data_IF_174827758278
#
_entry.id   IF_174827758278
#
_cell.length_a   1.000
_cell.length_b   1.000
_cell.length_c   1.000
_cell.angle_alpha   90.00
_cell.angle_beta   90.00
_cell.angle_gamma   90.00
#
_symmetry.space_group_name_H-M   'P 1'
#
loop_
_entity.id
_entity.type
_entity.pdbx_description
1 polymer ?
#
# COMPACT_ATOMS: atom_id res chain seq x y z
N UNK A 1 -26.48 1.87 -8.76
CA UNK A 1 -25.44 0.88 -9.29
C UNK A 1 -24.37 0.69 -8.33
N UNK A 2 -23.70 -0.16 -7.98
CA UNK A 2 -22.83 -0.25 -7.77
C UNK A 2 -21.45 0.30 -7.69
N UNK A 3 -20.25 1.14 -7.36
CA UNK A 3 -19.33 1.54 -7.98
C UNK A 3 -18.58 1.01 -8.68
N UNK A 4 -17.65 1.52 -9.68
CA UNK A 4 -16.48 0.84 -10.60
C UNK A 4 -15.61 0.41 -9.70
N UNK A 5 -15.31 1.17 -8.69
CA UNK A 5 -13.69 1.15 -7.46
C UNK A 5 -14.57 1.80 -6.50
N UNK A 6 -13.91 1.13 -5.32
CA UNK A 6 -13.85 1.52 -3.80
C UNK A 6 -12.59 2.02 -3.24
N UNK A 7 -11.97 2.84 -3.38
CA UNK A 7 -11.11 3.39 -2.73
C UNK A 7 -11.32 3.47 -1.43
N UNK A 8 -10.20 2.42 -0.01
CA UNK A 8 -10.39 2.58 1.12
C UNK A 8 -9.40 3.15 1.84
N UNK A 9 -9.41 3.98 2.66
CA UNK A 9 -8.68 4.66 3.84
C UNK A 9 -8.65 4.17 4.80
N UNK A 10 -7.61 3.38 5.67
CA UNK A 10 -7.64 3.18 6.83
C UNK A 10 -6.88 4.44 7.49
N UNK A 11 -7.20 5.10 8.46
CA UNK A 11 -6.55 6.51 8.84
C UNK A 11 -6.60 6.12 10.56
N UNK A 12 -4.86 6.57 11.06
CA UNK A 12 -5.04 6.60 12.74
C UNK A 12 -3.76 7.25 12.94
N UNK A 13 -3.67 8.44 13.50
CA UNK A 13 -3.22 9.14 14.00
C UNK A 13 -2.27 9.79 12.77
N UNK A 14 -3.14 10.52 11.14
CA UNK A 14 -2.68 11.14 10.34
C UNK A 14 -3.27 12.54 9.87
N UNK A 15 -3.29 13.66 11.60
CA UNK A 15 -3.87 14.73 11.05
C UNK A 15 -2.60 15.33 10.14
N UNK A 16 -1.60 15.42 10.44
CA UNK A 16 -0.85 15.81 9.80
C UNK A 16 -0.99 15.92 8.19
N UNK A 17 -1.43 14.54 7.50
CA UNK A 17 -1.26 14.25 6.08
C UNK A 17 -2.94 13.69 5.47
N UNK A 18 -3.76 13.53 5.90
CA UNK A 18 -5.04 12.92 5.76
C UNK A 18 -5.49 13.68 4.68
N UNK A 19 -5.74 14.97 5.09
CA UNK A 19 -6.28 15.99 4.05
C UNK A 19 -5.83 15.96 2.40
N UNK A 20 -4.61 16.23 2.80
CA UNK A 20 -3.79 15.93 0.88
C UNK A 20 -4.19 14.77 0.49
N UNK A 21 -3.88 13.50 1.33
CA UNK A 21 -4.56 12.39 0.90
C UNK A 21 -5.89 12.76 0.56
N UNK A 22 -6.77 12.79 1.07
CA UNK A 22 -8.60 12.55 0.84
C UNK A 22 -8.62 13.59 -0.29
N UNK A 23 -7.77 14.47 -0.71
CA UNK A 23 -7.89 15.36 -1.85
C UNK A 23 -6.85 15.08 -2.95
N UNK A 24 -6.37 13.82 -3.02
CA UNK A 24 -5.76 13.40 -4.09
C UNK A 24 -6.53 12.62 -4.34
N UNK A 25 -7.20 12.11 -3.84
CA UNK A 25 -8.32 10.75 -4.01
C UNK A 25 -9.74 11.37 -4.86
N UNK A 26 -10.11 12.57 -4.36
CA UNK A 26 -11.31 13.51 -4.67
C UNK A 26 -11.03 14.05 -6.12
N UNK A 27 -9.77 14.32 -6.35
CA UNK A 27 -9.18 14.56 -7.36
C UNK A 27 -9.08 14.04 -8.76
N UNK A 28 -9.32 12.49 -8.49
CA UNK A 28 -9.24 11.68 -9.64
C UNK A 28 -9.97 11.98 -10.94
N UNK A 29 -9.33 11.65 -12.56
CA UNK A 29 -10.15 12.26 -12.85
C UNK A 29 -10.99 10.52 -13.65
N UNK A 30 -11.42 9.86 -13.06
CA UNK A 30 -11.60 8.61 -12.69
C UNK A 30 -12.80 8.77 -12.02
N UNK A 31 -13.97 9.16 -11.83
CA UNK A 31 -15.46 9.82 -11.42
C UNK A 31 -15.93 8.65 -10.32
N UNK A 32 -16.20 7.32 -11.09
CA UNK A 32 -16.96 6.26 -10.70
C UNK A 32 -16.58 5.27 -9.92
N UNK A 33 -16.31 6.02 -8.27
CA UNK A 33 -15.80 5.28 -7.45
C UNK A 33 -16.21 5.78 -6.19
N UNK A 34 -16.65 4.82 -5.17
CA UNK A 34 -16.62 5.33 -3.79
C UNK A 34 -15.73 5.73 -2.67
N UNK A 35 -15.24 5.83 -2.01
CA UNK A 35 -14.45 6.87 -0.88
C UNK A 35 -14.80 6.30 0.47
N UNK A 36 -14.26 5.30 1.22
CA UNK A 36 -14.58 5.27 2.78
C UNK A 36 -13.45 5.26 3.15
N UNK A 37 -13.82 6.14 4.53
CA UNK A 37 -12.78 6.64 5.27
C UNK A 37 -13.05 5.83 6.76
N UNK A 38 -11.81 5.20 7.43
CA UNK A 38 -11.82 4.54 8.67
C UNK A 38 -11.07 5.42 9.86
N UNK A 39 -11.62 5.94 10.15
CA UNK A 39 -11.01 6.30 11.72
C UNK A 39 -10.47 5.33 13.00
N UNK A 40 -9.28 4.69 13.08
CA UNK A 40 -8.95 3.64 13.76
C UNK A 40 -8.91 4.23 15.44
N UNK A 41 -9.76 5.03 15.63
CA UNK A 41 -10.02 5.91 16.98
C UNK A 41 -8.45 6.15 17.28
N UNK A 42 -8.51 7.61 16.15
CA UNK A 42 -7.34 8.41 16.73
C UNK A 42 -7.13 9.56 18.27
N UNK A 43 -5.88 9.60 18.03
CA UNK A 43 -6.08 10.42 19.75
C UNK A 43 -5.59 11.68 19.39
N UNK A 44 -5.39 12.32 17.91
CA UNK A 44 -5.04 13.71 17.21
C UNK A 44 -6.22 14.41 16.73
N UNK A 45 -5.64 15.16 15.68
CA UNK A 45 -6.80 15.89 15.05
C UNK A 45 -7.36 15.13 13.87
N UNK A 46 -7.08 13.90 13.24
CA UNK A 46 -7.28 13.07 12.47
C UNK A 46 -9.43 13.01 12.13
N UNK A 47 -9.94 12.88 13.55
CA UNK A 47 -11.33 12.60 12.75
C UNK A 47 -11.92 13.78 12.24
N UNK A 48 -11.47 15.12 13.09
CA UNK A 48 -11.67 16.27 12.61
C UNK A 48 -11.87 16.77 11.48
N UNK A 49 -10.67 16.72 10.85
CA UNK A 49 -10.37 16.79 9.67
C UNK A 49 -10.45 15.72 8.79
N UNK A 50 -11.28 14.78 8.62
CA UNK A 50 -11.89 13.65 8.23
C UNK A 50 -13.45 14.25 7.87
N UNK A 51 -13.85 14.22 8.68
CA UNK A 51 -15.46 15.06 8.88
C UNK A 51 -15.68 16.52 8.07
N UNK A 52 -14.84 16.83 7.65
CA UNK A 52 -14.60 18.17 6.48
C UNK A 52 -15.49 17.74 5.32
N UNK A 53 -14.96 16.20 4.61
CA UNK A 53 -15.01 15.69 3.78
C UNK A 53 -16.96 15.10 3.62
N UNK A 54 -17.49 15.23 4.68
CA UNK A 54 -18.78 14.44 5.18
C UNK A 54 -19.89 14.56 3.83
N UNK A 55 -19.43 16.13 3.36
CA UNK A 55 -20.44 16.57 1.93
C UNK A 55 -20.14 15.81 0.51
N UNK A 56 -19.25 15.21 0.36
CA UNK A 56 -18.77 14.36 -0.75
C UNK A 56 -20.02 13.64 -0.72
N UNK A 57 -20.90 13.42 -1.90
CA UNK A 57 -21.87 12.16 -2.01
C UNK A 57 -20.90 10.73 -2.27
N UNK A 58 -19.79 11.02 -2.67
CA UNK A 58 -18.59 9.37 -2.82
C UNK A 58 -18.39 9.32 -1.57
N UNK A 59 -18.45 9.80 -0.49
CA UNK A 59 -17.41 9.94 1.19
C UNK A 59 -18.09 9.15 1.88
N UNK A 60 -18.01 8.02 2.42
CA UNK A 60 -18.12 7.40 3.71
C UNK A 60 -17.36 7.27 5.20
N UNK A 61 -17.75 8.22 5.68
CA UNK A 61 -16.97 8.18 6.86
C UNK A 61 -17.30 7.11 7.93
N UNK A 62 -16.42 6.52 8.16
CA UNK A 62 -16.41 5.81 9.58
C UNK A 62 -15.24 5.42 10.62
N UNK A 63 -16.07 5.36 12.10
CA UNK A 63 -14.94 5.37 13.25
C UNK A 63 -14.99 3.32 13.59
N UNK A 64 -13.62 3.46 14.02
CA UNK A 64 -13.25 1.57 13.80
C UNK A 64 -12.74 1.16 15.87
N UNK A 65 -13.33 0.91 16.05
CA UNK A 65 -12.43 0.48 17.46
C UNK A 65 -11.17 0.15 17.61
N UNK A 66 -10.40 0.59 18.47
CA UNK A 66 -9.05 0.59 18.42
C UNK A 66 -8.36 -0.59 19.23
N UNK A 67 -7.03 -0.82 18.65
CA UNK A 67 -6.34 -2.38 19.25
C UNK A 67 -6.64 -3.14 17.17
N UNK A 68 -5.47 -4.09 17.22
CA UNK A 68 -5.99 -5.10 15.88
C UNK A 68 -4.64 -4.57 15.34
N UNK A 69 -4.57 -3.47 15.29
CA UNK A 69 -3.12 -2.83 14.16
C UNK A 69 -3.64 -2.41 13.11
N UNK A 70 -3.00 -2.51 12.13
CA UNK A 70 -2.84 -2.32 10.38
C UNK A 70 -3.83 -3.27 9.84
N UNK A 71 -3.24 -4.68 10.05
CA UNK A 71 -4.51 -5.42 9.68
C UNK A 71 -5.71 -6.08 9.66
N UNK A 72 -5.97 -5.44 11.33
CA UNK A 72 -7.90 -5.62 11.65
C UNK A 72 -8.31 -3.92 10.72
N UNK A 73 -7.75 -2.69 10.87
CA UNK A 73 -8.02 -1.69 10.39
C UNK A 73 -8.15 -1.50 8.45
N UNK A 74 -7.38 -2.49 7.77
CA UNK A 74 -7.33 -2.50 6.57
C UNK A 74 -8.38 -3.54 6.36
N UNK A 75 -8.44 -4.18 7.13
CA UNK A 75 -9.85 -5.28 6.71
C UNK A 75 -11.02 -4.93 7.24
N UNK A 76 -10.93 -4.28 8.47
CA UNK A 76 -12.83 -3.46 8.63
C UNK A 76 -12.82 -2.59 7.23
N UNK A 77 -12.07 -1.63 7.06
CA UNK A 77 -12.52 -0.54 5.87
C UNK A 77 -12.69 -1.29 4.61
N UNK A 78 -12.19 -2.53 3.79
CA UNK A 78 -12.47 -3.03 3.04
C UNK A 78 -13.55 -4.09 3.16
N UNK A 79 -14.07 -4.31 4.14
CA UNK A 79 -15.35 -5.13 4.28
C UNK A 79 -16.60 -4.80 3.79
N UNK A 80 -16.70 -3.32 3.92
CA UNK A 80 -17.56 -2.24 3.82
C UNK A 80 -18.00 -1.54 2.20
N UNK A 81 -16.38 -2.30 1.49
CA UNK A 81 -15.99 -1.86 -0.30
C UNK A 81 -17.30 -2.97 -0.94
N UNK A 82 -17.94 -2.09 -1.66
CA UNK A 82 -18.82 -2.34 -2.62
C UNK A 82 -18.58 -2.36 -4.33
N UNK A 83 -17.19 -1.90 -4.58
CA UNK A 83 -16.96 -1.97 -6.07
C UNK A 83 -16.81 -3.15 -6.63
N UNK A 84 -16.24 -3.67 -7.64
CA UNK A 84 -15.82 -4.55 -8.45
C UNK A 84 -14.36 -4.41 -8.14
N UNK A 85 -13.47 -3.24 -7.84
CA UNK A 85 -12.12 -3.04 -7.85
C UNK A 85 -11.93 -2.56 -6.52
N UNK A 86 -10.80 -3.17 -5.93
CA UNK A 86 -10.39 -2.24 -4.66
C UNK A 86 -8.82 -1.61 -4.24
N UNK A 87 -9.21 -0.49 -4.09
CA UNK A 87 -7.89 0.15 -4.04
C UNK A 87 -7.37 0.72 -2.38
N UNK A 88 -6.82 0.47 -1.62
CA UNK A 88 -6.46 0.52 -0.51
C UNK A 88 -5.29 2.41 -0.78
N UNK A 89 -5.77 2.94 0.02
CA UNK A 89 -4.65 4.38 -0.01
C UNK A 89 -4.64 4.63 1.71
N UNK A 90 -3.25 4.31 2.59
CA UNK A 90 -2.63 4.95 3.58
C UNK A 90 -2.36 6.64 3.79
N UNK A 91 -3.44 6.76 5.07
CA UNK A 91 -3.86 8.14 5.59
C UNK A 91 -3.02 8.97 5.12
N UNK A 92 -1.55 8.87 4.50
CA UNK A 92 -0.29 9.50 4.50
C UNK A 92 0.62 9.70 3.14
N UNK A 93 -0.40 8.49 2.27
CA UNK A 93 0.12 8.41 0.87
C UNK A 93 -0.97 9.61 -0.37
N UNK A 94 -0.24 9.60 -1.42
CA UNK A 94 -0.86 10.35 -2.36
C UNK A 94 -0.84 9.37 -3.98
N UNK A 95 -2.14 9.77 -4.52
CA UNK A 95 -2.39 9.25 -6.03
C UNK A 95 -2.11 10.75 -7.05
N UNK A 96 -1.71 9.92 -7.95
CA UNK A 96 -1.63 10.85 -9.20
C UNK A 96 -2.89 11.04 -9.97
N UNK A 97 -3.65 11.93 -10.08
CA UNK A 97 -5.00 12.42 -11.08
C UNK A 97 -5.84 11.58 -11.93
N UNK A 98 -5.02 10.93 -12.39
CA UNK A 98 -4.78 9.56 -13.77
C UNK A 98 -4.56 8.31 -13.33
N UNK A 99 -4.72 7.97 -11.39
CA UNK A 99 -4.05 7.04 -11.38
C UNK A 99 -5.75 6.16 -11.55
N UNK A 100 -6.92 6.20 -10.67
CA UNK A 100 -7.88 5.36 -10.64
C UNK A 100 -7.57 5.05 -12.45
N UNK A 101 -8.04 6.09 -13.46
CA UNK A 101 -8.11 5.90 -14.85
C UNK A 101 -7.40 5.12 -15.56
N UNK A 102 -6.07 5.32 -15.34
CA UNK A 102 -4.78 4.06 -16.07
C UNK A 102 -4.69 2.83 -15.24
N UNK A 103 -5.18 2.59 -14.39
CA UNK A 103 -5.62 1.14 -13.38
C UNK A 103 -6.68 0.44 -13.74
N UNK A 104 -7.63 1.22 -13.90
CA UNK A 104 -9.40 0.66 -14.42
C UNK A 104 -9.23 0.30 -15.92
N UNK A 105 -8.90 1.02 -16.73
CA UNK A 105 -8.36 0.66 -18.22
C UNK A 105 -7.34 -0.44 -18.43
N UNK A 106 -6.54 -0.63 -17.74
CA UNK A 106 -5.18 -1.93 -17.95
C UNK A 106 -5.97 -2.71 -16.99
N UNK A 107 -6.88 -2.97 -16.17
CA UNK A 107 -7.44 -4.17 -15.63
C UNK A 107 -9.41 -4.49 -16.56
N UNK A 108 -9.65 -3.56 -17.10
CA UNK A 108 -10.64 -3.74 -18.01
C UNK A 108 -10.22 -4.39 -19.10
N UNK A 109 -9.17 -3.48 -20.04
CA UNK A 109 -9.01 -4.75 -21.01
C UNK A 109 -8.60 -5.83 -20.98
N UNK A 110 -7.71 -6.26 -19.79
CA UNK A 110 -7.66 -7.42 -19.25
C UNK A 110 -8.05 -8.73 -18.73
N UNK A 111 -9.16 -9.20 -18.77
CA UNK A 111 -10.14 -9.46 -17.74
C UNK A 111 -9.46 -10.74 -16.96
N UNK A 112 -8.29 -11.32 -17.40
CA UNK A 112 -7.38 -11.93 -16.81
C UNK A 112 -6.42 -11.53 -15.24
N UNK A 113 -6.39 -10.07 -15.14
CA UNK A 113 -5.26 -9.60 -14.29
C UNK A 113 -6.20 -9.34 -13.32
N UNK A 114 -5.82 -9.87 -11.95
CA UNK A 114 -6.13 -9.42 -11.02
C UNK A 114 -5.60 -8.61 -10.00
N UNK A 115 -4.33 -7.62 -10.36
CA UNK A 115 -3.59 -7.14 -9.79
C UNK A 115 -3.27 -6.23 -10.52
N UNK A 116 -3.48 -5.17 -10.86
CA UNK A 116 -2.30 -3.88 -11.47
C UNK A 116 -1.62 -2.96 -10.25
N UNK A 117 -0.38 -2.57 -11.23
CA UNK A 117 0.35 -1.59 -10.12
C UNK A 117 1.30 -1.24 -10.80
N UNK A 118 1.54 0.14 -10.40
CA UNK A 118 2.36 1.21 -11.21
C UNK A 118 3.58 1.63 -9.89
N UNK A 119 4.60 2.21 -10.68
CA UNK A 119 5.87 2.81 -9.89
C UNK A 119 4.97 3.68 -9.29
N UNK A 120 6.02 4.45 -8.17
CA UNK A 120 6.01 5.37 -7.39
C UNK A 120 7.38 6.53 -6.65
N UNK A 121 6.70 7.32 -6.80
CA UNK A 121 7.80 8.29 -5.71
C UNK A 121 7.62 8.82 -4.65
N UNK A 122 8.77 8.28 -4.03
CA UNK A 122 9.17 8.73 -2.61
C UNK A 122 9.04 10.33 -2.14
N UNK A 123 8.50 10.38 -1.03
CA UNK A 123 8.56 11.98 -1.00
C UNK A 123 8.64 11.94 0.88
N UNK A 124 9.47 13.12 1.50
CA UNK A 124 9.40 12.95 2.53
C UNK A 124 8.02 13.78 3.38
N UNK A 125 8.97 13.96 4.86
CA UNK A 125 7.23 14.17 5.73
C UNK A 125 6.53 15.59 5.36
N UNK A 126 7.29 16.69 4.45
CA UNK A 126 7.01 17.77 4.09
C UNK A 126 6.36 18.15 1.97
N UNK A 127 6.60 16.66 1.55
CA UNK A 127 5.61 16.24 0.07
C UNK A 127 7.50 16.78 -0.87
N UNK A 128 8.41 16.69 -0.46
CA UNK A 128 9.69 16.86 -1.31
C UNK A 128 9.61 15.44 -1.72
N UNK A 129 10.25 15.85 -3.55
CA UNK A 129 11.06 14.37 -3.79
C UNK A 129 11.69 14.22 -3.51
N UNK A 130 11.83 12.94 -2.77
CA UNK A 130 13.28 11.98 -2.41
C UNK A 130 13.57 11.05 -3.46
N UNK A 131 13.08 10.35 -4.12
CA UNK A 131 13.05 9.63 -5.44
C UNK A 131 12.08 9.03 -6.25
N UNK A 132 12.40 8.77 -7.82
CA UNK A 132 11.39 8.69 -8.21
C UNK A 132 11.15 7.49 -9.14
N UNK A 133 10.22 6.69 -9.81
CA UNK A 133 10.33 5.52 -10.62
C UNK A 133 10.55 4.30 -9.88
N UNK A 134 10.18 4.37 -8.39
CA UNK A 134 10.64 3.08 -7.73
C UNK A 134 9.50 1.84 -8.08
N UNK A 135 9.79 0.75 -7.97
CA UNK A 135 8.79 -0.56 -8.56
C UNK A 135 9.32 -1.28 -9.06
N UNK A 136 8.14 -1.89 -9.72
CA UNK A 136 8.02 -3.32 -10.55
C UNK A 136 9.43 -3.93 -11.45
N UNK A 137 10.76 -3.85 -10.63
CA UNK A 137 12.05 -4.15 -10.77
C UNK A 137 11.77 -4.80 -12.33
N UNK A 138 11.69 -3.91 -13.08
CA UNK A 138 11.46 -4.26 -14.08
C UNK A 138 10.31 -4.57 -14.84
N UNK A 139 9.36 -5.29 -14.11
CA UNK A 139 8.03 -5.69 -15.17
C UNK A 139 7.43 -4.49 -15.73
N UNK A 140 6.95 -4.76 -16.94
CA UNK A 140 5.89 -4.16 -17.90
C UNK A 140 4.89 -4.44 -18.19
N UNK A 141 4.20 -3.78 -18.53
CA UNK A 141 2.53 -4.92 -19.33
C UNK A 141 2.19 -6.06 -18.72
N UNK A 142 1.51 -6.33 -19.49
CA UNK A 142 1.01 -7.83 -18.87
C UNK A 142 2.13 -8.81 -18.35
N UNK A 143 1.62 -9.78 -17.38
CA UNK A 143 2.64 -10.65 -16.80
C UNK A 143 1.68 -11.44 -15.90
N UNK A 144 2.52 -13.26 -16.16
CA UNK A 144 1.65 -14.54 -15.47
C UNK A 144 2.03 -13.70 -14.03
N UNK A 145 0.63 -13.64 -13.11
CA UNK A 145 0.81 -13.00 -11.76
C UNK A 145 1.73 -14.27 -11.00
N UNK A 146 1.74 -15.52 -11.21
CA UNK A 146 2.91 -16.16 -10.62
C UNK A 146 4.10 -15.70 -11.07
N UNK A 147 5.11 -15.29 -12.32
CA UNK A 147 6.16 -14.60 -12.35
C UNK A 147 6.23 -13.45 -11.74
N UNK A 148 5.40 -12.86 -11.31
CA UNK A 148 5.27 -11.70 -10.59
C UNK A 148 6.25 -11.79 -9.26
N UNK A 149 4.96 -12.76 -8.58
CA UNK A 149 4.81 -12.94 -7.48
C UNK A 149 6.31 -13.60 -7.03
N UNK A 150 7.00 -14.73 -8.37
CA UNK A 150 8.17 -15.05 -7.90
C UNK A 150 9.32 -13.64 -7.79
N UNK A 151 9.20 -12.97 -8.95
CA UNK A 151 10.01 -12.10 -9.17
C UNK A 151 10.35 -10.87 -7.66
N UNK A 152 9.06 -10.95 -7.18
CA UNK A 152 9.19 -10.29 -5.88
C UNK A 152 10.08 -10.86 -4.98
N UNK A 153 10.25 -12.24 -4.88
CA UNK A 153 10.95 -13.28 -3.80
C UNK A 153 12.47 -12.84 -4.17
N UNK A 154 12.70 -12.86 -5.17
CA UNK A 154 13.84 -12.92 -5.80
C UNK A 154 14.81 -11.66 -5.77
N UNK A 155 13.94 -10.91 -5.79
CA UNK A 155 14.20 -9.69 -5.80
C UNK A 155 14.69 -8.62 -3.99
N UNK A 156 13.62 -9.68 -2.94
CA UNK A 156 14.18 -9.51 -1.88
C UNK A 156 13.09 -7.99 -1.26
N UNK A 157 12.40 -7.75 -1.96
CA UNK A 157 11.90 -6.26 -1.61
C UNK A 157 10.64 -6.44 -2.30
N UNK A 158 8.87 -5.87 -1.70
CA UNK A 158 8.22 -5.37 -2.43
C UNK A 158 8.13 -4.35 -3.59
N UNK A 159 7.70 -5.19 -4.83
CA UNK A 159 8.19 -4.32 -6.44
C UNK A 159 6.70 -4.60 -6.84
N UNK A 160 5.63 -4.28 -5.69
CA UNK A 160 4.11 -3.95 -6.37
C UNK A 160 4.14 -2.85 -5.60
N UNK A 161 4.90 -2.21 -4.51
CA UNK A 161 4.56 -0.88 -3.97
C UNK A 161 4.16 -0.98 -2.76
N UNK A 162 3.79 -0.05 -2.26
CA UNK A 162 2.28 -0.06 -0.95
C UNK A 162 1.26 -0.02 -1.59
N UNK A 163 0.13 -0.11 -0.78
CA UNK A 163 -1.00 -0.70 -1.11
C UNK A 163 -1.53 1.09 -2.04
N UNK A 164 -1.43 1.93 -2.16
CA UNK A 164 -1.56 3.30 -3.05
C UNK A 164 -1.01 3.15 -4.81
N UNK A 165 0.21 2.23 -4.73
CA UNK A 165 0.27 1.72 -6.13
C UNK A 165 -0.72 0.82 -6.63
N UNK A 166 -1.34 0.08 -5.93
CA UNK A 166 -2.17 -1.36 -6.48
C UNK A 166 -3.28 -1.07 -6.54
N UNK A 167 -3.77 -1.79 -7.55
CA UNK A 167 -5.92 -1.82 -7.97
C UNK A 167 -5.86 -2.99 -8.22
N UNK A 168 -7.09 -3.84 -7.30
CA UNK A 168 -7.18 -5.19 -7.08
C UNK A 168 -8.48 -5.64 -7.64
N UNK A 169 -8.79 -6.41 -8.15
CA UNK A 169 -10.17 -7.21 -8.37
C UNK A 169 -10.79 -7.64 -7.06
N UNK A 170 -11.77 -7.26 -6.32
CA UNK A 170 -12.38 -7.20 -4.96
C UNK A 170 -12.34 -8.82 -4.40
N UNK A 171 -13.17 -9.75 -5.73
CA UNK A 171 -13.39 -10.87 -5.40
C UNK A 171 -12.53 -11.40 -5.66
N UNK A 172 -11.17 -11.27 -6.05
CA UNK A 172 -10.14 -11.92 -5.59
C UNK A 172 -9.32 -12.28 -4.30
N UNK A 173 -9.47 -11.04 -3.79
CA UNK A 173 -8.60 -10.36 -2.75
C UNK A 173 -9.77 -11.49 -1.90
N UNK A 174 -10.94 -11.21 -2.00
CA UNK A 174 -11.84 -12.47 -1.10
C UNK A 174 -11.55 -13.42 -0.98
N UNK A 175 -11.22 -14.51 -2.55
CA UNK A 175 -10.90 -15.42 -2.45
C UNK A 175 -9.27 -15.74 -2.09
N UNK A 176 -8.58 -14.54 -2.01
CA UNK A 176 -7.21 -15.16 -1.51
C UNK A 176 -7.12 -15.12 0.10
N UNK A 177 -8.52 -14.70 1.22
CA UNK A 177 -8.55 -14.70 2.31
C UNK A 177 -8.47 -13.58 2.68
N UNK A 178 -8.98 -11.91 1.98
CA UNK A 178 -8.45 -11.45 2.83
C UNK A 178 -6.73 -10.17 2.63
N UNK A 179 -6.54 -9.30 3.58
CA UNK A 179 -5.68 -8.88 3.97
C UNK A 179 -4.85 -9.95 4.55
N UNK A 180 -3.32 -10.28 4.69
CA UNK A 180 -3.17 -10.77 5.20
C UNK A 180 -3.02 -10.60 7.00
N UNK A 181 -2.34 -11.11 8.23
CA UNK A 181 -1.96 -10.70 9.47
C UNK A 181 -0.80 -11.34 9.88
N UNK A 182 -0.40 -12.14 9.34
CA UNK A 182 0.58 -13.13 9.80
C UNK A 182 1.84 -12.56 10.43
N UNK A 183 1.99 -11.45 9.07
CA UNK A 183 3.26 -11.11 9.53
C UNK A 183 3.23 -9.69 9.15
N UNK A 184 3.21 -8.55 10.37
CA UNK A 184 2.79 -7.24 10.08
C UNK A 184 3.58 -5.97 9.28
N UNK A 185 4.95 -6.86 9.29
CA UNK A 185 5.83 -5.82 8.19
C UNK A 185 5.08 -6.11 6.48
N UNK A 186 4.73 -6.69 6.04
CA UNK A 186 4.69 -7.89 4.68
C UNK A 186 3.22 -7.90 5.02
N UNK A 187 2.53 -7.22 5.61
CA UNK A 187 1.01 -7.45 5.25
C UNK A 187 0.02 -7.16 3.49
N UNK A 188 0.48 -6.16 3.16
CA UNK A 188 0.57 -5.69 1.56
C UNK A 188 1.51 -6.80 0.63
N UNK A 189 2.74 -7.11 0.83
CA UNK A 189 3.18 -7.99 -0.20
C UNK A 189 2.59 -9.51 -0.11
N UNK A 190 2.20 -9.79 0.86
CA UNK A 190 1.95 -11.30 1.35
C UNK A 190 0.62 -11.43 0.32
N UNK A 191 -0.35 -10.35 1.12
CA UNK A 191 -1.50 -10.46 0.06
C UNK A 191 -1.24 -10.28 -1.37
N UNK A 192 -0.36 -9.36 -2.00
CA UNK A 192 -0.76 -9.10 -3.32
C UNK A 192 -0.09 -10.65 -3.99
N UNK A 193 0.73 -11.03 -3.31
CA UNK A 193 1.55 -12.61 -3.70
C UNK A 193 -0.09 -13.77 -3.97
N UNK A 194 -0.33 -13.49 -2.64
CA UNK A 194 -1.69 -14.60 -2.67
C UNK A 194 -2.95 -14.51 -3.60
N UNK A 195 -2.80 -12.80 -3.84
CA UNK A 195 -4.36 -12.48 -4.78
C UNK A 195 -3.32 -12.79 -6.48
N UNK A 196 -1.95 -12.59 -6.68
CA UNK A 196 -1.77 -13.12 -7.66
C UNK A 196 -1.27 -14.52 -8.07
N UNK A 197 -1.42 -15.66 -7.55
CA UNK A 197 -2.00 -17.53 -7.77
C UNK A 197 -3.53 -17.16 -8.36
N UNK A 198 -4.49 -16.30 -7.98
CA UNK A 198 -5.94 -16.16 -8.89
C UNK A 198 -5.42 -15.42 -9.74
N UNK A 199 -4.67 -14.98 -10.83
CA UNK A 199 -4.94 -14.32 -12.12
C UNK A 199 -3.21 -13.92 -12.30
N UNK A 200 -3.34 -13.20 -13.12
CA UNK A 200 -1.95 -12.19 -13.72
C UNK A 200 -2.06 -10.41 -13.04
N UNK A 201 -0.66 -10.48 -13.23
CA UNK A 201 -0.34 -9.00 -13.06
C UNK A 201 -0.20 -7.90 -14.01
N UNK A 202 -0.66 -7.21 -14.18
CA UNK A 202 -0.23 -5.63 -15.02
C UNK A 202 0.63 -4.50 -14.53
N UNK A 203 1.74 -4.33 -14.95
CA UNK A 203 2.58 -3.50 -14.27
C UNK A 203 2.23 -2.15 -15.59
N UNK A 204 1.97 -1.03 -14.60
CA UNK A 204 2.00 0.25 -15.36
C UNK A 204 3.51 1.10 -14.94
N UNK A 205 4.49 1.74 -15.87
CA UNK A 205 5.75 1.88 -15.90
C UNK A 205 5.50 3.54 -15.18
N UNK A 206 4.10 4.19 -15.25
CA UNK A 206 4.11 5.68 -14.69
C UNK A 206 4.20 5.42 -12.99
N UNK A 207 4.49 6.82 -12.30
CA UNK A 207 4.21 7.18 -11.07
C UNK A 207 3.58 7.57 -10.63
N UNK A 208 2.74 6.87 -10.03
CA UNK A 208 0.91 7.30 -10.20
C UNK A 208 0.59 6.99 -8.82
N UNK A 209 1.61 7.21 -8.01
CA UNK A 209 1.14 7.16 -6.47
C UNK A 209 2.58 7.46 -5.56
N UNK A 210 2.10 8.29 -4.91
CA UNK A 210 3.53 9.31 -3.72
C UNK A 210 4.00 8.37 -2.21
N UNK A 211 4.78 7.95 -2.12
CA UNK A 211 4.49 7.16 -0.32
C UNK A 211 5.39 7.89 0.26
N UNK A 212 4.77 8.17 1.66
CA UNK A 212 5.41 9.18 2.28
C UNK A 212 6.29 8.27 3.45
N UNK A 213 7.56 9.38 3.42
CA UNK A 213 8.78 8.76 4.70
C UNK A 213 8.89 9.22 5.87
N UNK A 214 7.26 9.03 6.84
CA UNK A 214 7.42 9.55 8.10
C UNK A 214 7.83 8.56 9.14
N UNK A 215 8.77 9.40 10.10
CA UNK A 215 8.81 9.15 11.68
C UNK A 215 7.97 8.10 12.16
N UNK A 216 6.74 8.58 12.14
CA UNK A 216 5.94 7.50 12.96
C UNK A 216 4.91 6.23 12.30
N UNK A 217 5.67 6.08 10.96
CA UNK A 217 5.51 5.34 10.13
C UNK A 217 4.97 3.57 10.25
N UNK A 218 4.23 2.84 10.86
CA UNK A 218 4.41 1.61 11.18
C UNK A 218 5.59 0.71 10.52
N UNK A 219 5.97 0.80 9.28
CA UNK A 219 6.96 0.66 8.65
C UNK A 219 8.90 0.68 9.54
N UNK A 220 8.37 2.07 9.55
CA UNK A 220 9.87 2.43 10.39
C UNK A 220 9.70 1.73 12.37
N UNK A 221 8.73 1.80 12.71
CA UNK A 221 8.62 1.31 14.16
C UNK A 221 8.97 -0.32 13.76
N UNK A 222 8.77 -0.98 12.97
CA UNK A 222 9.03 -2.87 12.37
C UNK A 222 10.69 -2.70 12.06
N UNK A 223 11.19 -1.66 12.05
CA UNK A 223 12.37 -1.80 11.54
C UNK A 223 13.74 -3.09 11.54
N UNK A 224 13.02 -3.00 12.79
CA UNK A 224 14.72 -4.43 13.17
C UNK A 224 13.85 -5.62 12.92
N UNK A 225 12.41 -5.96 12.59
CA UNK A 225 11.98 -7.10 12.51
C UNK A 225 11.94 -7.35 10.79
N UNK A 226 12.17 -6.48 10.52
CA UNK A 226 11.28 -6.53 8.44
C UNK A 226 12.03 -7.99 7.91
N UNK A 227 13.71 -7.69 8.19
CA UNK A 227 14.18 -8.97 7.23
C UNK A 227 13.54 -10.44 7.44
N UNK A 228 13.28 -10.71 9.33
CA UNK A 228 12.64 -11.67 9.42
C UNK A 228 11.08 -11.96 9.13
N UNK A 229 10.30 -10.89 9.13
CA UNK A 229 9.13 -11.49 8.39
C UNK A 229 9.49 -11.48 6.97
N UNK A 230 9.73 -10.69 6.15
CA UNK A 230 10.03 -11.45 4.81
C UNK A 230 10.73 -12.50 4.80
N UNK A 231 11.27 -12.86 5.29
CA UNK A 231 12.11 -14.32 5.14
C UNK A 231 11.01 -15.29 5.54
N UNK A 232 10.40 -15.25 6.76
CA UNK A 232 9.38 -15.76 7.20
C UNK A 232 8.02 -16.08 6.17
N UNK A 233 7.68 -15.40 5.16
CA UNK A 233 6.98 -14.80 4.05
C UNK A 233 7.44 -15.72 3.05
N UNK A 234 9.14 -15.63 2.37
CA UNK A 234 9.14 -16.11 1.22
C UNK A 234 9.11 -17.44 1.67
N UNK A 235 9.63 -18.19 2.98
CA UNK A 235 9.21 -19.80 3.09
C UNK A 235 7.91 -20.53 2.80
N UNK A 236 7.23 -19.53 3.62
CA UNK A 236 6.08 -19.69 4.11
C UNK A 236 4.55 -19.97 2.66
N UNK A 237 4.76 -18.85 1.23
CA UNK A 237 4.77 -18.59 -0.34
C UNK A 237 5.13 -19.78 -0.86
N UNK A 238 6.40 -20.48 -0.54
CA UNK A 238 6.91 -21.68 -0.92
C UNK A 238 6.68 -22.90 -0.97
N UNK A 239 6.17 -22.65 0.57
CA UNK A 239 5.22 -23.88 1.67
C UNK A 239 3.91 -23.93 0.47
N UNK A 240 3.33 -23.14 0.43
CA UNK A 240 1.79 -23.40 0.08
C UNK A 240 1.59 -23.12 -1.40
N UNK A 241 2.58 -22.96 -2.10
CA UNK A 241 2.50 -22.78 -3.70
C UNK A 241 3.72 -23.38 -3.97
N UNK A 242 3.61 -25.16 -4.68
CA UNK A 242 4.94 -25.91 -4.55
C UNK A 242 4.98 -25.82 -6.34
N UNK A 243 6.45 -25.39 -6.60
CA UNK A 243 6.66 -25.16 -7.62
C UNK A 243 6.61 -23.89 -8.02
N UNK A 244 6.73 -23.36 -6.94
CA UNK A 244 6.21 -21.74 -7.62
C UNK A 244 8.21 -20.72 -7.12
N UNK A 245 9.09 -21.78 -5.85
CA UNK A 245 10.42 -20.72 -6.16
C UNK A 245 10.89 -22.29 -5.59
N UNK A 246 11.91 -22.24 -6.25
CA UNK A 246 13.41 -22.97 -6.42
C UNK A 246 13.83 -22.64 -5.14
N UNK A 247 14.63 -23.49 -4.11
CA UNK A 247 15.88 -23.49 -3.55
C UNK A 247 16.67 -21.97 -3.54
N UNK A 248 17.54 -22.34 -5.16
CA UNK A 248 17.65 -20.95 -5.09
C UNK A 248 17.54 -19.73 -5.14
N UNK A 249 15.74 -19.59 -5.70
CA UNK A 249 15.35 -18.30 -5.60
C UNK A 249 15.11 -18.01 -3.57
N UNK A 250 14.73 -18.61 -2.98
CA UNK A 250 14.67 -18.27 -1.80
C UNK A 250 15.90 -17.98 -0.94
N UNK A 251 17.15 -18.78 -1.26
CA UNK A 251 18.75 -18.05 -0.95
C UNK A 251 18.72 -17.07 -1.38
N UNK A 252 18.61 -16.49 -2.57
CA UNK A 252 19.05 -15.10 -3.35
C UNK A 252 17.77 -14.02 -2.36
N UNK A 253 16.53 -14.61 -2.48
CA UNK A 253 15.33 -13.37 -2.06
C UNK A 253 15.94 -12.75 -0.22
N UNK A 254 16.40 -14.23 0.18
CA UNK A 254 16.20 -14.07 1.56
C UNK A 254 17.33 -13.20 2.23
N UNK A 255 18.42 -13.36 1.60
CA UNK A 255 20.29 -12.57 1.69
C UNK A 255 19.78 -11.14 0.74
N UNK A 256 18.82 -10.96 -0.04
CA UNK A 256 18.78 -9.90 -0.89
C UNK A 256 17.60 -9.20 0.19
N UNK A 257 16.94 -9.53 0.88
CA UNK A 257 15.82 -8.81 1.93
C UNK A 257 16.70 -8.50 3.18
N UNK A 258 17.58 -9.42 3.59
CA UNK A 258 18.31 -9.25 4.89
C UNK A 258 19.48 -7.79 4.52
N UNK A 259 19.77 -7.68 3.37
CA UNK A 259 20.96 -6.61 2.85
C UNK A 259 19.88 -5.48 2.41
N UNK A 260 18.49 -5.33 1.77
CA UNK A 260 17.83 -4.80 1.66
C UNK A 260 17.14 -3.76 3.32
N UNK A 261 17.02 -4.54 3.98
CA UNK A 261 16.44 -3.99 5.71
C UNK A 261 17.93 -3.30 6.28
N UNK A 262 19.19 -3.86 5.88
CA UNK A 262 20.21 -2.83 6.79
C UNK A 262 20.13 -1.70 5.55
N UNK A 263 20.27 -1.41 4.31
CA UNK A 263 20.29 -0.19 3.54
C UNK A 263 18.99 0.31 4.02
N UNK A 264 17.48 -0.17 4.32
CA UNK A 264 16.26 1.28 4.73
C UNK A 264 16.96 1.62 5.89
N UNK A 265 17.82 0.62 7.02
CA UNK A 265 18.26 1.58 8.28
C UNK A 265 19.06 2.65 7.89
N UNK A 266 19.79 2.41 6.84
CA UNK A 266 20.72 3.59 6.51
C UNK A 266 19.99 4.37 6.37
N UNK A 267 18.84 4.68 5.20
CA UNK A 267 18.04 5.25 4.70
C UNK A 267 17.36 6.05 5.70
N UNK A 268 16.92 5.53 6.65
CA UNK A 268 16.39 6.26 7.88
C UNK A 268 16.93 7.19 8.62
N UNK A 269 18.60 6.63 8.83
CA UNK A 269 19.16 8.04 9.65
C UNK A 269 19.57 8.27 8.84
N UNK A 270 20.13 8.73 7.44
CA UNK A 270 20.42 9.89 6.67
C UNK A 270 19.63 10.44 6.65
N UNK A 271 18.14 10.34 6.65
CA UNK A 271 16.70 11.08 6.42
C UNK A 271 16.30 11.91 7.07
N UNK A 272 16.63 11.21 8.25
CA UNK A 272 16.13 11.69 9.95
C UNK A 272 15.36 12.80 10.01
N UNK A 273 15.77 14.24 10.05
CA UNK A 273 14.48 15.63 10.32
C UNK A 273 13.61 15.85 8.85
N UNK A 274 14.08 14.83 7.66
CA UNK A 274 13.33 14.84 6.81
C UNK A 274 11.84 13.98 6.98
N UNK A 275 11.87 13.30 8.00
CA UNK A 275 11.43 12.45 8.13
C UNK A 275 10.13 12.94 9.29
N UNK A 276 10.22 14.05 10.03
CA UNK A 276 9.48 14.59 11.16
C UNK A 276 8.80 16.01 10.19
N UNK A 277 7.11 14.88 10.39
CA UNK A 277 6.91 16.72 9.93
C UNK A 277 6.21 17.89 10.84
N UNK A 278 6.30 19.31 9.70
CA UNK A 278 6.28 20.76 10.22
C UNK A 278 5.91 21.11 11.78
N UNK A 279 4.79 20.95 11.87
CA UNK A 279 4.63 20.90 13.51
C UNK A 279 4.40 19.91 14.28
N UNK A 280 5.62 19.02 14.17
CA UNK A 280 6.02 18.17 15.48
C UNK A 280 7.42 19.13 15.54
N UNK A 281 8.24 20.04 14.69
CA UNK A 281 9.27 20.88 14.84
C UNK A 281 9.02 21.57 15.97
N UNK A 282 8.05 22.22 16.29
CA UNK A 282 7.59 23.68 17.21
C UNK A 282 7.89 23.19 18.19
N UNK A 283 6.57 22.07 18.54
CA UNK A 283 6.70 21.40 20.44
C UNK A 283 8.26 21.02 20.43
N UNK A 284 9.24 20.97 19.75
CA UNK A 284 10.33 20.51 20.39
C UNK A 284 11.23 21.74 20.47
N UNK A 285 10.83 22.85 19.69
CA UNK A 285 11.58 24.17 20.26
C UNK A 285 11.35 24.93 21.15
N UNK A 286 10.16 24.56 21.54
CA UNK A 286 9.35 25.78 23.24
C UNK A 286 9.43 24.69 24.56
N UNK A 287 10.03 23.67 24.06
CA UNK A 287 9.94 22.63 25.61
C UNK A 287 11.66 23.35 25.78
#
# INVERSE_FOLDING_TARGET
MAPTVSVVVPAYNNADFIEATLDSILAQTFTDFELLVADHSSTDDTWERIQRYADDSRVRLMQTPAGGGAPANWSRVTREATGDYLKLVCGDDLIDPRCLELQVDAMATHPQVVLCSSRRTLIDAHSNTVTEARGLAGLTGLQPGRTAARRAVIVGSNIFGEPACVLMRRDALERAGGWADSEPYVIDQQTFCNVLMLGDFFALPQSLASFRLSASQWSVNLARQQSDQVVRFHHRLAAENPGLLSRADLVRGDNLARAMAYVRRLAYIWLGRKMTPPDAVLEQTTA
#
